data_IF_680602875101
#
_entry.id   IF_680602875101
#
_cell.length_a   1.000
_cell.length_b   1.000
_cell.length_c   1.000
_cell.angle_alpha   90.00
_cell.angle_beta   90.00
_cell.angle_gamma   90.00
#
_symmetry.space_group_name_H-M   'P 1'
#
loop_
_entity.id
_entity.type
_entity.pdbx_description
1 polymer ?
#
# COMPACT_ATOMS: atom_id res chain seq x y z
N UNK A 1 30.82 51.54 29.23
CA UNK A 1 30.34 51.19 28.04
C UNK A 1 29.84 49.54 28.11
N UNK A 2 28.61 48.93 28.09
CA UNK A 2 28.19 47.59 28.02
C UNK A 2 28.32 47.31 26.30
N UNK A 3 29.45 45.68 26.30
CA UNK A 3 29.45 45.63 25.03
C UNK A 3 28.07 44.29 25.03
N UNK A 4 27.44 44.84 23.70
CA UNK A 4 26.36 44.26 23.60
C UNK A 4 26.99 42.71 22.55
N UNK A 5 27.19 41.11 22.77
CA UNK A 5 27.41 40.50 22.40
C UNK A 5 26.29 39.56 21.46
N UNK A 6 26.16 40.02 20.21
CA UNK A 6 25.16 39.16 19.21
C UNK A 6 25.45 37.74 19.60
N UNK A 7 25.18 36.95 19.51
CA UNK A 7 24.36 35.47 19.38
C UNK A 7 23.97 35.22 18.25
N UNK A 8 25.10 34.71 17.36
CA UNK A 8 24.66 34.82 15.63
C UNK A 8 24.27 33.41 15.88
N UNK A 9 22.80 32.45 15.99
CA UNK A 9 22.51 31.33 15.91
C UNK A 9 22.84 31.07 13.96
N UNK A 10 23.45 29.79 14.29
CA UNK A 10 24.00 29.38 12.75
C UNK A 10 22.50 27.99 12.37
N UNK A 11 21.85 28.38 11.51
CA UNK A 11 20.65 27.81 11.37
C UNK A 11 21.46 26.87 10.57
N UNK A 12 21.63 25.47 10.95
CA UNK A 12 22.13 24.12 10.10
C UNK A 12 21.78 23.57 9.73
N UNK A 13 20.98 23.44 7.93
CA UNK A 13 20.25 22.97 7.19
C UNK A 13 20.19 21.46 7.40
N UNK A 14 19.79 20.45 8.19
CA UNK A 14 19.41 19.37 8.69
C UNK A 14 19.20 18.80 7.32
N UNK A 15 20.27 17.58 6.97
CA UNK A 15 19.89 17.00 5.75
C UNK A 15 17.98 16.20 5.88
N UNK A 16 17.60 16.70 5.19
CA UNK A 16 16.65 15.37 5.26
C UNK A 16 16.62 14.00 5.01
N UNK A 17 16.46 13.33 5.61
CA UNK A 17 16.83 12.02 4.77
C UNK A 17 15.68 11.57 4.24
N UNK A 18 16.23 11.01 3.15
CA UNK A 18 14.77 10.62 2.11
C UNK A 18 14.33 9.46 2.47
N UNK A 19 13.33 9.89 3.08
CA UNK A 19 11.94 8.56 3.88
C UNK A 19 12.32 7.21 2.77
N UNK A 20 13.02 6.16 3.58
CA UNK A 20 12.76 4.92 2.95
C UNK A 20 11.35 4.25 2.91
N UNK A 21 10.74 4.27 1.64
CA UNK A 21 9.26 4.00 1.84
C UNK A 21 9.59 2.19 1.27
N UNK A 22 11.14 1.66 1.53
CA UNK A 22 10.79 0.25 1.66
C UNK A 22 10.88 -0.57 2.39
N UNK A 23 10.17 -0.08 4.06
CA UNK A 23 9.99 -0.65 5.43
C UNK A 23 8.92 -0.53 5.87
N UNK A 24 8.73 -1.37 6.22
CA UNK A 24 7.18 -0.94 7.02
C UNK A 24 7.33 0.20 8.22
N UNK A 25 8.11 0.93 8.18
CA UNK A 25 8.03 2.37 9.59
C UNK A 25 7.82 2.99 8.27
N UNK A 26 8.55 3.30 7.10
CA UNK A 26 8.33 4.46 6.34
C UNK A 26 6.77 3.85 5.43
N UNK A 27 6.32 2.64 5.19
CA UNK A 27 4.84 2.72 4.46
C UNK A 27 3.66 2.74 5.61
N UNK A 28 3.74 2.01 6.73
CA UNK A 28 3.05 1.76 7.88
C UNK A 28 1.87 3.32 7.60
N UNK A 29 2.54 4.35 7.97
CA UNK A 29 1.83 5.95 8.29
C UNK A 29 0.98 5.94 6.73
N UNK A 30 1.34 5.88 5.99
CA UNK A 30 0.87 6.16 4.74
C UNK A 30 -0.04 5.01 4.20
N UNK A 31 -0.11 3.61 4.92
CA UNK A 31 -1.03 2.50 4.40
C UNK A 31 -2.08 2.77 5.62
N UNK A 32 -2.38 3.73 6.68
CA UNK A 32 -2.92 3.69 7.44
C UNK A 32 -4.36 5.28 6.82
N UNK A 33 -3.12 5.85 6.85
CA UNK A 33 -3.75 7.65 5.81
C UNK A 33 -4.88 6.90 4.47
N UNK A 34 -4.59 5.89 3.86
CA UNK A 34 -4.77 5.53 2.92
C UNK A 34 -5.96 4.26 3.03
N UNK A 35 -5.77 3.84 3.74
CA UNK A 35 -6.20 2.35 4.28
C UNK A 35 -7.86 2.38 3.53
N UNK A 36 -8.59 3.44 3.72
CA UNK A 36 -10.02 3.16 2.87
C UNK A 36 -10.13 3.29 1.19
N UNK A 37 -8.68 3.22 1.04
CA UNK A 37 -8.50 3.35 -0.66
C UNK A 37 -7.15 2.10 -1.08
N UNK A 38 -7.19 1.45 -0.57
CA UNK A 38 -5.94 0.40 -0.84
C UNK A 38 -6.77 -0.68 -2.20
N UNK A 39 -7.71 -0.37 -2.12
CA UNK A 39 -8.38 -1.51 -3.03
C UNK A 39 -9.39 -0.59 -4.11
N UNK A 40 -10.12 -1.27 -5.06
CA UNK A 40 -11.33 -0.74 -5.82
C UNK A 40 -11.66 -2.56 -6.68
N UNK A 41 -13.50 -1.98 -6.59
CA UNK A 41 -13.82 -3.42 -7.42
C UNK A 41 -14.25 -2.55 -8.47
N UNK A 42 -14.33 -3.74 -9.84
CA UNK A 42 -14.94 -2.55 -11.23
C UNK A 42 -15.29 -3.68 -11.73
N UNK A 43 -17.27 -3.92 -12.47
CA UNK A 43 -17.72 -4.75 -13.21
C UNK A 43 -17.21 -4.79 -14.45
N UNK A 44 -16.28 -5.69 -14.94
CA UNK A 44 -16.19 -5.22 -16.54
C UNK A 44 -16.08 -6.39 -17.12
N UNK A 45 -16.66 -6.43 -18.44
CA UNK A 45 -16.84 -7.65 -19.45
C UNK A 45 -17.19 -8.80 -18.84
N UNK A 46 -18.42 -8.72 -17.79
CA UNK A 46 -18.89 -9.73 -17.35
C UNK A 46 -18.26 -10.64 -16.40
N UNK A 47 -17.19 -9.89 -15.24
CA UNK A 47 -16.93 -10.08 -14.51
C UNK A 47 -16.42 -8.95 -13.25
N UNK A 48 -15.95 -9.41 -12.10
CA UNK A 48 -15.53 -8.60 -11.47
C UNK A 48 -14.19 -8.73 -11.59
N UNK A 49 -13.56 -7.28 -10.94
CA UNK A 49 -12.05 -7.05 -11.13
C UNK A 49 -11.43 -6.45 -9.63
N UNK A 50 -10.77 -7.06 -9.34
CA UNK A 50 -10.24 -6.96 -7.51
C UNK A 50 -9.24 -6.12 -7.98
N UNK A 51 -9.44 -4.26 -7.92
CA UNK A 51 -8.09 -4.17 -8.06
C UNK A 51 -7.51 -3.16 -6.62
N UNK A 52 -5.77 -3.73 -6.97
CA UNK A 52 -5.07 -3.22 -5.39
C UNK A 52 -4.17 -2.76 -5.97
N UNK A 53 -3.76 -2.06 -6.89
CA UNK A 53 -2.71 -1.19 -7.46
C UNK A 53 -2.39 0.04 -6.42
N UNK A 54 -3.41 0.60 -5.89
CA UNK A 54 -3.04 1.73 -5.01
C UNK A 54 -1.96 0.80 -3.92
N UNK A 55 -2.74 -0.04 -3.47
CA UNK A 55 -1.79 -1.05 -2.65
C UNK A 55 -0.47 -1.63 -3.00
N UNK A 56 -0.33 -1.68 -3.73
CA UNK A 56 0.65 -2.41 -4.71
C UNK A 56 1.94 -1.66 -4.73
N UNK A 57 1.81 -0.47 -4.75
CA UNK A 57 2.48 1.03 -5.14
C UNK A 57 3.81 0.93 -3.70
N UNK A 58 2.80 0.53 -2.48
CA UNK A 58 3.80 0.36 -1.03
C UNK A 58 3.98 -1.21 -0.86
N UNK A 59 4.06 -2.27 -1.63
CA UNK A 59 4.04 -3.65 -1.47
C UNK A 59 5.96 -3.96 -0.93
N UNK A 60 7.09 -2.57 -1.48
CA UNK A 60 8.14 -2.81 -0.91
C UNK A 60 8.14 -2.84 0.75
N UNK A 61 7.24 -2.27 1.34
CA UNK A 61 7.46 -2.21 3.04
C UNK A 61 6.48 -3.21 3.32
N UNK A 62 5.97 -4.01 2.85
CA UNK A 62 4.77 -5.53 3.55
C UNK A 62 5.67 -6.67 3.08
N UNK A 63 5.59 -7.49 3.95
CA UNK A 63 5.95 -8.88 4.19
C UNK A 63 5.00 -9.47 3.05
N UNK A 64 3.86 -9.70 3.80
CA UNK A 64 2.54 -10.05 2.91
C UNK A 64 1.25 -9.78 2.81
N UNK A 65 0.86 -9.63 1.70
CA UNK A 65 -0.17 -9.86 1.55
C UNK A 65 -1.26 -10.49 1.30
N UNK A 66 -2.27 -10.87 1.95
CA UNK A 66 -3.41 -11.75 2.37
C UNK A 66 -4.69 -10.94 1.95
N UNK A 67 -5.35 -11.73 1.20
CA UNK A 67 -6.90 -11.47 0.55
C UNK A 67 -7.83 -12.67 1.02
N UNK A 68 -9.49 -11.94 1.13
CA UNK A 68 -10.42 -13.11 1.28
C UNK A 68 -11.45 -12.27 0.41
N UNK A 69 -12.60 -13.11 0.30
CA UNK A 69 -14.05 -12.38 -0.21
C UNK A 69 -15.05 -13.17 0.24
N UNK A 70 -16.00 -12.48 0.93
CA UNK A 70 -17.21 -12.74 0.96
C UNK A 70 -17.17 -13.90 2.95
N UNK A 71 -16.11 -13.50 3.42
CA UNK A 71 -15.68 -14.33 4.44
C UNK A 71 -14.75 -15.87 4.59
N UNK A 72 -14.87 -15.93 3.54
CA UNK A 72 -13.67 -17.04 3.27
C UNK A 72 -12.18 -16.85 3.48
N UNK A 73 -11.71 -18.39 3.37
CA UNK A 73 -10.48 -18.18 3.88
C UNK A 73 -9.07 -16.82 3.15
N UNK A 74 -8.73 -16.32 3.90
CA UNK A 74 -7.83 -15.46 3.73
C UNK A 74 -6.54 -16.31 2.55
N UNK A 75 -6.30 -15.91 1.24
CA UNK A 75 -5.17 -16.43 0.37
C UNK A 75 -4.28 -15.59 0.17
N UNK A 76 -3.21 -16.02 -0.07
CA UNK A 76 -1.89 -15.02 -0.14
C UNK A 76 -1.57 -14.31 -1.86
N UNK A 77 -1.76 -12.96 -1.90
CA UNK A 77 -1.42 -12.45 -2.88
C UNK A 77 -0.40 -12.79 -3.81
N UNK A 78 -0.31 -13.34 -4.75
CA UNK A 78 1.05 -13.51 -5.43
C UNK A 78 0.95 -12.02 -6.86
N UNK A 79 2.12 -11.75 -6.00
CA UNK A 79 2.43 -10.21 -6.92
C UNK A 79 3.58 -10.56 -7.20
N UNK A 80 4.32 -8.75 -8.08
CA UNK A 80 5.45 -8.37 -8.73
C UNK A 80 6.55 -8.60 -6.95
N UNK A 81 7.66 -8.58 -7.46
CA UNK A 81 8.68 -8.45 -6.23
C UNK A 81 8.65 -7.10 -6.12
N UNK A 82 9.47 -6.59 -5.12
CA UNK A 82 9.89 -5.48 -4.73
C UNK A 82 11.05 -5.05 -5.36
N UNK A 83 11.11 -3.89 -6.69
CA UNK A 83 12.72 -3.73 -7.33
C UNK A 83 13.68 -3.17 -6.52
N UNK A 84 14.27 -3.87 -5.54
CA UNK A 84 15.20 -2.69 -4.60
C UNK A 84 16.90 -2.22 -5.07
N UNK A 85 17.29 -2.57 -6.42
CA UNK A 85 17.63 -2.52 -7.43
C UNK A 85 17.62 -1.09 -8.34
N UNK A 86 16.60 -1.13 -8.34
CA UNK A 86 16.57 0.38 -9.51
C UNK A 86 15.88 1.03 -8.78
N UNK A 87 16.11 2.21 -10.01
CA UNK A 87 15.45 3.90 -9.31
C UNK A 87 14.15 4.32 -8.74
N UNK A 88 13.24 3.39 -9.18
CA UNK A 88 11.67 3.21 -9.01
C UNK A 88 11.55 1.86 -8.08
N UNK A 89 12.03 1.31 -7.32
CA UNK A 89 11.74 0.24 -6.78
C UNK A 89 10.31 -0.45 -6.19
N UNK A 90 9.52 0.52 -6.32
CA UNK A 90 8.24 0.45 -6.30
C UNK A 90 7.00 0.72 -7.69
N UNK A 91 7.54 0.92 -8.47
CA UNK A 91 7.32 0.72 -10.03
C UNK A 91 6.30 -0.45 -10.02
N UNK A 92 5.42 -0.21 -10.87
CA UNK A 92 4.41 -1.71 -11.15
C UNK A 92 4.79 -2.05 -12.40
N UNK A 93 5.38 -3.02 -12.63
CA UNK A 93 5.75 -3.39 -14.35
C UNK A 93 4.89 -4.00 -15.29
N UNK A 94 4.18 -4.70 -14.49
CA UNK A 94 2.36 -5.15 -15.11
C UNK A 94 2.55 -6.12 -16.22
N UNK A 95 4.26 -6.56 -16.51
CA UNK A 95 5.15 -7.66 -17.45
C UNK A 95 4.13 -9.22 -17.09
N UNK A 96 4.14 -9.77 -16.03
CA UNK A 96 4.37 -10.61 -15.54
C UNK A 96 2.42 -10.63 -14.46
N UNK A 97 2.53 -9.82 -13.89
CA UNK A 97 1.56 -10.04 -13.04
C UNK A 97 0.68 -8.56 -12.92
N UNK A 98 -0.62 -9.11 -12.97
CA UNK A 98 -1.94 -7.98 -12.86
C UNK A 98 -2.12 -7.46 -11.53
N UNK A 99 -2.00 -5.57 -11.79
CA UNK A 99 -2.53 -5.53 -10.15
C UNK A 99 -3.81 -5.37 -9.83
N UNK A 100 -4.75 -6.36 -10.45
CA UNK A 100 -6.01 -6.68 -9.70
C UNK A 100 -6.99 -8.72 -10.17
N UNK A 101 -7.16 -9.04 -9.27
CA UNK A 101 -7.72 -10.29 -9.47
C UNK A 101 -9.25 -10.19 -10.13
N UNK A 102 -9.65 -11.33 -10.26
CA UNK A 102 -10.99 -11.72 -11.37
C UNK A 102 -11.38 -12.41 -10.61
N UNK A 103 -12.75 -12.20 -10.64
CA UNK A 103 -13.67 -13.11 -9.77
C UNK A 103 -15.04 -13.20 -10.61
N UNK A 104 -16.30 -13.80 -10.38
CA UNK A 104 -17.16 -14.22 -11.26
C UNK A 104 -18.20 -12.54 -10.61
N UNK A 105 -19.09 -12.40 -12.02
CA UNK A 105 -19.55 -10.74 -11.67
C UNK A 105 -20.48 -10.61 -10.64
N UNK A 106 -20.20 -9.70 -9.72
CA UNK A 106 -21.55 -9.04 -8.96
C UNK A 106 -21.20 -10.07 -7.46
N UNK A 107 -19.92 -10.97 -7.52
CA UNK A 107 -19.50 -12.25 -6.44
C UNK A 107 -19.08 -11.26 -5.62
N UNK A 108 -18.11 -10.48 -5.61
CA UNK A 108 -17.33 -9.24 -4.52
C UNK A 108 -18.20 -8.67 -3.76
N UNK A 109 -18.94 -9.18 -2.59
CA UNK A 109 -19.42 -8.21 -1.48
C UNK A 109 -19.16 -7.92 -0.58
N UNK A 110 -18.30 -8.51 -0.09
CA UNK A 110 -16.88 -7.91 0.90
C UNK A 110 -15.31 -8.78 0.54
N UNK A 111 -14.73 -7.72 0.99
CA UNK A 111 -13.29 -8.09 1.25
C UNK A 111 -12.56 -7.48 1.89
N UNK A 112 -11.70 -9.18 2.31
CA UNK A 112 -10.88 -8.60 3.69
C UNK A 112 -9.88 -8.22 3.29
N UNK A 113 -8.32 -7.30 3.61
CA UNK A 113 -7.22 -7.14 3.06
C UNK A 113 -6.51 -6.99 4.41
N UNK A 114 -5.28 -8.26 4.56
CA UNK A 114 -4.83 -8.56 5.40
C UNK A 114 -3.45 -8.38 5.44
N UNK A 115 -2.48 -7.27 6.17
CA UNK A 115 -0.92 -7.12 5.82
C UNK A 115 -0.16 -7.45 6.73
N UNK A 116 0.69 -8.35 6.33
CA UNK A 116 1.66 -8.34 7.57
C UNK A 116 2.96 -7.47 6.66
N UNK A 117 3.95 -7.09 8.57
CA UNK A 117 5.36 -6.64 7.81
C UNK A 117 6.19 -7.22 8.50
N UNK A 118 7.36 -7.04 8.15
CA UNK A 118 8.55 -7.22 8.16
C UNK A 118 9.59 -7.04 10.09
N UNK A 119 8.20 -6.43 10.86
CA UNK A 119 8.57 -6.17 12.17
C UNK A 119 7.21 -7.09 12.65
N UNK A 120 6.84 -7.81 12.11
CA UNK A 120 5.76 -8.89 12.39
C UNK A 120 4.37 -8.41 13.33
N UNK A 121 4.02 -7.20 12.61
CA UNK A 121 2.72 -6.73 12.75
C UNK A 121 2.16 -7.31 11.32
N UNK A 122 0.57 -6.36 11.85
CA UNK A 122 -0.08 -6.98 11.11
C UNK A 122 -1.07 -5.71 11.09
N UNK A 123 -1.49 -5.40 9.64
CA UNK A 123 -2.91 -4.14 9.37
C UNK A 123 -3.91 -5.18 9.07
N UNK A 124 -5.20 -4.67 9.20
CA UNK A 124 -6.04 -5.05 8.46
C UNK A 124 -7.71 -4.54 7.96
N UNK A 125 -7.82 -4.20 7.40
CA UNK A 125 -8.86 -3.91 6.99
C UNK A 125 -10.32 -4.45 5.86
N UNK A 126 -11.32 -4.66 5.82
CA UNK A 126 -12.76 -4.95 5.68
C UNK A 126 -13.46 -3.76 4.75
N UNK A 127 -13.62 -3.96 3.63
CA UNK A 127 -14.41 -3.27 2.92
C UNK A 127 -15.94 -3.89 2.04
N UNK A 128 -17.39 -3.10 2.03
CA UNK A 128 -18.22 -3.42 1.65
C UNK A 128 -18.09 -2.87 0.19
N UNK A 129 -18.48 -4.03 -0.31
CA UNK A 129 -18.38 -3.70 -2.36
C UNK A 129 -18.91 -2.16 -2.72
N UNK A 130 -19.99 -1.93 -1.92
CA UNK A 130 -20.96 -0.18 -2.38
C UNK A 130 -19.98 0.52 -1.91
N UNK A 131 -18.74 0.70 -1.10
CA UNK A 131 -17.85 2.05 -0.60
C UNK A 131 -16.68 1.59 -1.42
N UNK A 132 -16.58 0.72 -2.22
CA UNK A 132 -14.78 0.62 -3.23
C UNK A 132 -15.53 0.42 -4.36
N UNK A 133 -16.76 0.25 -5.10
CA UNK A 133 -16.86 0.47 -6.06
C UNK A 133 -16.96 1.12 -7.24
N UNK A 134 -16.12 1.03 -8.17
CA UNK A 134 -16.09 2.28 -9.17
C UNK A 134 -16.61 1.85 -10.43
N UNK A 135 -16.89 2.58 -11.34
CA UNK A 135 -17.08 2.43 -12.67
C UNK A 135 -16.52 2.38 -14.08
#
# INVERSE_FOLDING_TARGET
MRAFLIALVFLMPHPVSAQNFTTSAGVKPILELIRPQWIAIRPYEGQDLLYMSTLLTYRCGIEQIRFAYNGGELQVWEGEPCYLGEASPMALKMETHLPYAVAPLDSLQTVTINLLFDDGTTMEHRYLRKDVQIN
#
